data_IF_731277559083
#
_entry.id   IF_731277559083
#
_cell.length_a   1.000
_cell.length_b   1.000
_cell.length_c   1.000
_cell.angle_alpha   90.00
_cell.angle_beta   90.00
_cell.angle_gamma   90.00
#
_symmetry.space_group_name_H-M   'P 1'
#
loop_
_entity.id
_entity.type
_entity.pdbx_description
1 polymer ?
#
# COMPACT_ATOMS: atom_id res chain seq x y z
N UNK A 1 16.18 24.06 -25.82
CA UNK A 1 16.57 23.16 -24.83
C UNK A 1 14.99 23.54 -23.73
N UNK A 2 14.52 22.23 -23.32
CA UNK A 2 12.93 22.68 -23.06
C UNK A 2 12.77 22.64 -21.57
N UNK A 3 11.84 23.40 -20.97
CA UNK A 3 11.32 24.14 -19.59
C UNK A 3 11.26 22.77 -19.51
N UNK A 4 10.18 22.11 -20.06
CA UNK A 4 9.63 20.40 -18.99
C UNK A 4 10.77 19.74 -18.59
N UNK A 5 11.79 19.28 -19.14
CA UNK A 5 13.10 18.67 -18.66
C UNK A 5 13.87 19.25 -17.28
N UNK A 6 13.97 20.28 -17.05
CA UNK A 6 14.40 21.16 -15.63
C UNK A 6 13.37 20.55 -14.36
N UNK A 7 11.92 20.61 -14.70
CA UNK A 7 11.20 19.93 -13.76
C UNK A 7 11.07 18.96 -13.16
N UNK A 8 11.81 17.57 -14.16
CA UNK A 8 12.11 16.36 -14.06
C UNK A 8 13.07 16.05 -12.96
N UNK A 9 14.18 16.74 -13.21
CA UNK A 9 15.21 17.03 -12.41
C UNK A 9 14.77 17.46 -10.78
N UNK A 10 14.27 18.09 -10.17
CA UNK A 10 14.02 18.96 -9.24
C UNK A 10 13.17 17.74 -8.04
N UNK A 11 12.54 16.63 -8.72
CA UNK A 11 11.44 15.90 -8.60
C UNK A 11 12.17 14.74 -6.77
N UNK A 12 13.67 14.70 -7.81
CA UNK A 12 14.50 13.54 -7.04
C UNK A 12 15.77 14.13 -6.28
N UNK A 13 15.97 15.20 -6.02
CA UNK A 13 16.96 16.03 -5.79
C UNK A 13 16.96 16.21 -4.11
N UNK A 14 15.92 15.32 -3.53
CA UNK A 14 16.23 15.42 -1.82
C UNK A 14 16.74 14.60 -1.21
N UNK A 15 17.90 14.26 -2.02
CA UNK A 15 19.14 13.62 -1.20
C UNK A 15 20.52 13.97 -1.50
N UNK A 16 21.14 14.59 -0.49
CA UNK A 16 22.75 15.62 -0.29
C UNK A 16 23.83 14.60 -1.03
N UNK A 17 24.39 14.56 -1.63
CA UNK A 17 25.59 14.41 -2.12
C UNK A 17 26.73 13.21 -1.13
N UNK A 18 25.94 13.77 -0.08
CA UNK A 18 26.90 13.37 1.66
C UNK A 18 27.70 11.65 0.86
N UNK A 19 28.61 11.58 1.58
CA UNK A 19 29.22 9.87 1.76
C UNK A 19 28.24 9.19 1.98
N UNK A 20 28.21 7.78 2.13
CA UNK A 20 27.05 6.76 2.49
C UNK A 20 27.43 6.86 3.68
N UNK A 21 26.56 6.64 4.71
CA UNK A 21 27.08 6.52 6.10
C UNK A 21 26.62 5.21 6.12
N UNK A 22 27.11 4.63 7.58
CA UNK A 22 26.15 2.91 7.65
C UNK A 22 25.06 3.34 8.16
N UNK A 23 24.47 4.16 8.39
CA UNK A 23 23.16 4.95 9.20
C UNK A 23 22.13 5.00 8.15
N UNK A 24 22.68 4.98 6.87
CA UNK A 24 21.61 6.06 5.46
C UNK A 24 21.22 4.17 4.98
N UNK A 25 20.59 3.27 5.64
CA UNK A 25 19.47 2.84 4.81
C UNK A 25 18.79 2.91 4.83
N UNK A 26 18.48 3.50 3.67
CA UNK A 26 17.29 4.45 3.12
C UNK A 26 16.31 3.80 2.42
N UNK A 27 16.48 2.20 2.55
CA UNK A 27 15.64 1.19 1.50
C UNK A 27 13.87 1.36 2.51
N UNK A 28 13.37 2.21 2.47
CA UNK A 28 12.28 1.83 3.21
C UNK A 28 11.16 1.35 2.30
N UNK A 29 11.04 0.00 3.04
CA UNK A 29 9.97 -0.89 1.51
C UNK A 29 8.88 -0.75 1.96
N UNK A 30 8.21 0.03 1.14
CA UNK A 30 6.27 0.06 1.58
C UNK A 30 5.70 -0.91 0.28
N UNK A 31 5.32 -1.63 0.89
CA UNK A 31 4.19 -2.76 0.09
C UNK A 31 2.81 -2.16 -0.03
N UNK A 32 2.37 -2.02 -0.95
CA UNK A 32 0.93 -1.85 -1.45
C UNK A 32 0.18 -2.70 -2.09
N UNK A 33 -0.49 -3.61 -1.71
CA UNK A 33 -1.55 -3.74 -2.38
C UNK A 33 -3.16 -3.83 -3.15
N UNK A 34 -3.03 -3.54 -4.08
CA UNK A 34 -4.62 -3.31 -4.65
C UNK A 34 -5.57 -4.63 -5.04
N UNK A 35 -6.36 -4.64 -4.78
CA UNK A 35 -7.14 -5.59 -5.03
C UNK A 35 -8.70 -5.37 -5.47
N UNK A 36 -8.64 -5.72 -7.49
CA UNK A 36 -10.24 -5.62 -7.75
C UNK A 36 -10.90 -6.47 -7.68
N UNK A 37 -12.28 -5.71 -7.33
CA UNK A 37 -13.06 -7.19 -7.45
C UNK A 37 -13.73 -7.11 -8.58
N UNK A 38 -14.87 -7.94 -8.80
CA UNK A 38 -15.38 -8.82 -9.67
C UNK A 38 -16.52 -7.69 -9.90
N UNK A 39 -16.97 -7.74 -11.76
CA UNK A 39 -18.34 -7.27 -12.19
C UNK A 39 -19.62 -7.30 -11.02
N UNK A 40 -20.06 -6.28 -10.34
CA UNK A 40 -21.60 -6.54 -9.74
C UNK A 40 -21.10 -6.58 -8.50
N UNK A 41 -20.01 -7.35 -7.82
CA UNK A 41 -19.23 -7.51 -6.60
C UNK A 41 -19.34 -6.20 -5.54
N UNK A 42 -19.69 -5.44 -4.69
CA UNK A 42 -19.54 -4.75 -3.91
C UNK A 42 -19.12 -5.11 -2.49
N UNK A 43 -18.31 -4.60 -1.80
CA UNK A 43 -18.16 -4.91 -0.48
C UNK A 43 -19.50 -4.66 0.88
N UNK A 44 -20.36 -3.74 0.31
CA UNK A 44 -21.11 -3.56 0.93
C UNK A 44 -22.54 -4.26 1.22
N UNK A 45 -22.78 -4.28 -0.36
CA UNK A 45 -24.46 -5.33 -0.70
C UNK A 45 -23.49 -7.13 -0.13
N UNK A 46 -22.39 -7.41 -0.60
CA UNK A 46 -21.94 -8.70 -0.47
C UNK A 46 -21.99 -9.28 0.82
N UNK A 47 -21.69 -8.10 2.20
CA UNK A 47 -21.46 -7.97 3.54
C UNK A 47 -22.69 -9.01 3.92
N UNK A 48 -23.89 -8.51 3.48
CA UNK A 48 -25.47 -9.41 4.34
C UNK A 48 -25.24 -10.78 4.13
N UNK A 49 -24.94 -10.93 2.42
CA UNK A 49 -25.00 -12.14 1.72
C UNK A 49 -23.67 -13.27 2.11
N UNK A 50 -22.85 -12.71 3.03
CA UNK A 50 -21.45 -13.28 2.77
C UNK A 50 -20.91 -13.67 1.53
N UNK A 51 -21.32 -13.65 0.36
CA UNK A 51 -21.03 -14.00 -0.87
C UNK A 51 -19.85 -13.11 -1.76
N UNK A 52 -18.37 -13.38 -0.69
CA UNK A 52 -17.70 -12.33 -0.81
C UNK A 52 -16.36 -13.07 -2.07
N UNK A 53 -16.27 -12.35 -2.80
CA UNK A 53 -15.39 -12.94 -3.89
C UNK A 53 -13.81 -13.13 -3.23
N UNK A 54 -13.12 -13.82 -4.43
CA UNK A 54 -11.93 -14.28 -3.55
C UNK A 54 -10.82 -12.66 -3.52
N UNK A 55 -11.53 -11.86 -4.46
CA UNK A 55 -10.47 -10.32 -4.08
C UNK A 55 -10.67 -10.06 -3.13
N UNK A 56 -12.17 -9.96 -2.72
CA UNK A 56 -12.63 -9.54 -1.05
C UNK A 56 -12.01 -10.20 -0.19
N UNK A 57 -11.72 -11.37 -0.03
CA UNK A 57 -11.41 -12.13 0.89
C UNK A 57 -9.66 -11.80 1.39
N UNK A 58 -8.99 -11.75 0.27
CA UNK A 58 -7.47 -11.41 -0.21
C UNK A 58 -7.05 -10.21 0.54
N UNK A 59 -8.59 -9.30 0.27
CA UNK A 59 -7.93 -8.02 1.07
C UNK A 59 -8.71 -8.11 2.51
N UNK A 60 -9.77 -8.52 2.74
CA UNK A 60 -9.70 -8.58 4.08
C UNK A 60 -8.89 -9.58 5.16
N UNK A 61 -8.07 -10.40 4.71
CA UNK A 61 -6.97 -11.08 5.19
C UNK A 61 -6.07 -10.34 5.32
N UNK A 62 -5.52 -9.20 4.65
CA UNK A 62 -4.32 -8.27 4.61
C UNK A 62 -4.90 -7.11 5.69
N UNK A 63 -6.09 -7.31 5.84
CA UNK A 63 -6.65 -5.79 6.85
C UNK A 63 -6.40 -6.52 7.98
N UNK A 64 -6.88 -7.65 8.24
CA UNK A 64 -6.49 -8.14 9.47
C UNK A 64 -5.05 -8.73 10.19
N UNK A 65 -4.99 -8.75 9.23
CA UNK A 65 -2.82 -9.16 9.92
C UNK A 65 -2.61 -7.53 10.10
N UNK A 66 -2.94 -6.67 9.69
CA UNK A 66 -2.38 -5.10 9.89
C UNK A 66 -2.82 -4.67 11.09
N UNK A 67 -4.24 -5.37 11.78
CA UNK A 67 -5.18 -5.37 12.63
C UNK A 67 -4.01 -6.07 14.05
N UNK A 68 -3.93 -7.30 13.74
CA UNK A 68 -3.67 -8.04 14.50
C UNK A 68 -1.74 -7.40 15.09
N UNK A 69 -0.93 -7.12 14.16
CA UNK A 69 0.20 -6.34 14.29
C UNK A 69 0.16 -4.33 15.10
N UNK A 70 -0.97 -3.92 14.56
CA UNK A 70 -1.76 -2.80 15.49
C UNK A 70 -1.89 -3.03 17.03
N UNK A 71 -2.40 -4.51 17.36
CA UNK A 71 -3.02 -4.65 18.59
C UNK A 71 -2.07 -5.18 19.53
N UNK A 72 -1.00 -5.96 18.82
CA UNK A 72 0.91 -6.08 19.47
C UNK A 72 1.50 -4.63 19.67
N UNK A 73 1.27 -3.90 20.78
CA UNK A 73 1.92 -2.81 20.73
C UNK A 73 3.01 -2.69 20.87
N UNK A 74 4.29 -3.69 20.70
CA UNK A 74 5.52 -4.52 20.93
C UNK A 74 6.19 -4.74 19.61
N UNK A 75 5.31 -4.89 18.63
CA UNK A 75 5.90 -4.98 17.09
C UNK A 75 5.64 -3.95 16.82
N UNK A 76 6.98 -3.70 15.65
CA UNK A 76 6.59 -2.61 14.38
C UNK A 76 5.77 -3.03 13.41
N UNK A 77 4.69 -2.33 13.24
CA UNK A 77 3.98 -1.90 12.68
C UNK A 77 4.64 -2.24 10.63
N UNK A 78 4.29 -3.36 10.18
CA UNK A 78 4.84 -3.61 8.82
C UNK A 78 3.90 -2.42 7.72
N UNK A 79 4.85 -1.81 6.89
CA UNK A 79 4.47 -0.81 5.94
C UNK A 79 3.41 -1.55 4.54
N UNK A 80 2.65 -2.11 5.02
CA UNK A 80 1.36 -3.13 4.06
C UNK A 80 0.44 -2.01 4.28
N UNK A 81 -0.25 -2.07 2.79
CA UNK A 81 -1.28 -0.94 2.69
C UNK A 81 -2.11 -1.81 1.63
N UNK A 82 -3.52 -2.14 2.07
CA UNK A 82 -4.59 -3.02 1.28
C UNK A 82 -5.60 -2.21 0.65
N UNK A 83 -5.39 -2.00 -0.39
CA UNK A 83 -6.06 -0.93 -1.13
C UNK A 83 -7.72 -1.62 -1.72
N UNK A 84 -8.90 -1.58 -1.32
CA UNK A 84 -9.96 -2.75 -1.92
C UNK A 84 -10.48 -1.47 -2.98
N UNK A 85 -10.88 -2.11 -4.43
CA UNK A 85 -11.83 -1.36 -5.21
C UNK A 85 -13.17 -2.37 -6.08
N UNK A 86 -13.98 -1.83 -5.79
CA UNK A 86 -15.49 -2.23 -6.03
C UNK A 86 -15.18 -2.88 -7.58
N UNK A 87 -16.25 -3.79 -8.12
CA UNK A 87 -15.81 -4.33 -9.41
C UNK A 87 -17.01 -2.87 -9.80
N UNK A 88 -16.97 -2.97 -11.29
CA UNK A 88 -17.48 -2.19 -12.19
C UNK A 88 -19.27 -2.86 -12.72
#
# INVERSE_FOLDING_TARGET
MDINLKRVQVLNSDISNDEPSCKQDCSDVVNISVFFDGTGNNKKEDEDTKRWSNPARLWRNAQGLREKEMADKNKQISPNYAIYISGV
#
